data_IF_070999850880
#
_entry.id   IF_070999850880
#
_cell.length_a   1.000
_cell.length_b   1.000
_cell.length_c   1.000
_cell.angle_alpha   90.00
_cell.angle_beta   90.00
_cell.angle_gamma   90.00
#
_symmetry.space_group_name_H-M   'P 1'
#
loop_
_entity.id
_entity.type
_entity.pdbx_description
1 polymer ?
#
# COMPACT_ATOMS: atom_id res chain seq x y z
N UNK A 1 19.13 8.16 4.14
CA UNK A 1 19.88 7.54 4.70
C UNK A 1 19.23 6.79 6.10
N UNK A 2 18.30 7.59 7.17
CA UNK A 2 17.61 7.11 8.09
C UNK A 2 16.53 5.85 7.62
N UNK A 3 15.95 6.37 6.65
CA UNK A 3 14.61 5.08 6.26
C UNK A 3 15.50 3.79 5.88
N UNK A 4 16.48 3.51 5.29
CA UNK A 4 17.10 2.72 4.78
C UNK A 4 17.41 2.00 6.07
N UNK A 5 18.30 2.33 6.82
CA UNK A 5 18.37 1.99 8.18
C UNK A 5 17.45 1.50 9.45
N UNK A 6 16.54 2.25 9.13
CA UNK A 6 15.31 1.74 10.54
C UNK A 6 14.39 0.80 9.89
N UNK A 7 14.03 1.08 7.89
CA UNK A 7 13.70 -0.53 7.54
C UNK A 7 14.47 -1.52 7.19
N UNK A 8 15.79 -1.85 7.68
CA UNK A 8 16.22 -2.59 7.89
C UNK A 8 15.86 -3.53 8.73
N UNK A 9 16.22 -2.73 9.69
CA UNK A 9 16.12 -3.08 11.70
C UNK A 9 14.82 -3.51 11.43
N UNK A 10 13.67 -3.02 10.95
CA UNK A 10 12.22 -3.07 10.95
C UNK A 10 12.12 -4.87 10.61
N UNK A 11 12.61 -4.87 8.96
CA UNK A 11 12.25 -6.21 8.75
C UNK A 11 12.80 -7.14 9.33
N UNK A 12 14.15 -7.00 10.36
CA UNK A 12 14.93 -8.26 10.33
C UNK A 12 13.95 -8.24 12.00
N UNK A 13 13.37 -7.31 12.67
CA UNK A 13 12.98 -7.54 13.57
C UNK A 13 11.20 -8.44 13.17
N UNK A 14 10.66 -7.96 12.37
CA UNK A 14 9.68 -8.50 12.15
C UNK A 14 9.73 -9.88 11.02
N UNK A 15 10.91 -10.46 10.95
CA UNK A 15 11.57 -11.41 9.80
C UNK A 15 10.46 -13.31 10.65
N UNK A 16 10.60 -13.05 11.50
CA UNK A 16 9.62 -14.51 11.86
C UNK A 16 7.93 -13.88 11.57
N UNK A 17 7.44 -12.94 12.03
CA UNK A 17 6.12 -12.56 11.69
C UNK A 17 6.13 -12.90 9.57
N UNK A 18 7.14 -12.23 8.80
CA UNK A 18 7.20 -12.62 7.31
C UNK A 18 7.27 -14.19 7.41
N UNK A 19 8.23 -14.67 8.08
CA UNK A 19 8.50 -16.12 7.50
C UNK A 19 7.10 -17.01 7.73
N UNK A 20 6.31 -16.74 9.18
CA UNK A 20 4.91 -17.47 9.36
C UNK A 20 4.03 -16.85 8.30
N UNK A 21 4.25 -15.62 7.80
CA UNK A 21 3.02 -15.22 7.14
C UNK A 21 3.38 -16.19 5.60
N UNK A 22 4.33 -16.16 5.33
CA UNK A 22 4.70 -16.78 3.57
C UNK A 22 4.06 -18.38 4.14
N UNK A 23 4.77 -19.18 4.51
CA UNK A 23 3.92 -20.43 5.11
C UNK A 23 2.30 -20.62 5.36
N UNK A 24 1.56 -19.50 5.95
CA UNK A 24 0.33 -19.78 5.97
C UNK A 24 -0.55 -19.28 4.49
N UNK A 25 0.29 -18.87 3.89
CA UNK A 25 0.23 -17.84 2.35
C UNK A 25 0.16 -19.72 1.56
N UNK A 26 1.15 -20.23 1.88
CA UNK A 26 1.92 -21.11 0.80
C UNK A 26 0.72 -22.65 1.38
N UNK A 27 0.64 -22.49 2.50
CA UNK A 27 -0.84 -24.09 2.80
C UNK A 27 -2.29 -23.53 2.32
N UNK A 28 -2.65 -22.49 2.38
CA UNK A 28 -3.22 -21.42 2.06
C UNK A 28 -3.98 -21.40 0.63
N UNK A 29 -2.90 -21.58 -0.46
CA UNK A 29 -3.33 -21.29 -1.62
C UNK A 29 -2.28 -21.86 -2.30
N UNK A 30 -2.20 -22.69 -3.51
CA UNK A 30 -0.54 -23.16 -4.48
C UNK A 30 -0.87 -21.45 -5.36
N UNK A 31 0.65 -21.92 -5.42
CA UNK A 31 1.38 -20.50 -5.98
C UNK A 31 2.29 -19.62 -5.61
N UNK A 32 2.90 -18.71 -5.60
CA UNK A 32 4.00 -17.52 -5.26
C UNK A 32 3.61 -16.98 -3.86
N UNK A 33 4.33 -16.97 -3.21
CA UNK A 33 4.19 -16.12 -1.84
C UNK A 33 3.93 -14.81 -1.96
N UNK A 34 4.99 -13.90 -3.09
CA UNK A 34 5.14 -12.76 -2.88
C UNK A 34 4.02 -12.34 -4.33
N UNK A 35 3.53 -11.37 -4.24
CA UNK A 35 3.17 -10.36 -5.68
C UNK A 35 3.64 -9.27 -5.93
N UNK A 36 4.42 -8.85 -6.93
CA UNK A 36 5.05 -7.95 -7.09
C UNK A 36 4.25 -6.83 -8.36
N UNK A 37 3.65 -5.63 -8.28
CA UNK A 37 3.49 -4.63 -9.13
C UNK A 37 4.40 -3.78 -9.46
N UNK A 38 4.41 -3.07 -10.71
CA UNK A 38 5.19 -1.90 -11.17
C UNK A 38 4.53 -0.57 -10.68
N UNK A 39 5.12 0.08 -10.11
CA UNK A 39 4.22 1.64 -9.23
C UNK A 39 5.77 2.60 -9.55
N UNK A 40 4.85 3.94 -9.90
CA UNK A 40 5.45 5.23 -9.93
C UNK A 40 6.53 6.02 -8.73
N UNK A 41 7.31 5.15 -8.58
CA UNK A 41 8.38 6.39 -7.81
C UNK A 41 8.55 7.74 -7.77
N UNK A 42 9.51 7.83 -7.23
CA UNK A 42 10.23 9.39 -6.98
C UNK A 42 10.16 9.73 -8.46
N UNK A 43 10.29 11.35 -9.24
CA UNK A 43 10.34 11.80 -10.04
C UNK A 43 10.27 10.89 -11.43
N UNK A 44 8.92 10.81 -11.32
CA UNK A 44 8.40 9.58 -11.97
C UNK A 44 9.26 7.99 -12.30
N UNK A 45 10.03 7.75 -11.58
CA UNK A 45 10.41 6.92 -12.44
C UNK A 45 9.93 5.25 -11.28
N UNK A 46 9.83 4.50 -12.70
CA UNK A 46 9.09 2.73 -11.89
C UNK A 46 9.64 2.09 -11.13
N UNK A 47 9.23 1.92 -9.97
CA UNK A 47 9.78 0.61 -9.72
C UNK A 47 8.87 -0.87 -9.44
N UNK A 48 9.54 -1.85 -9.08
CA UNK A 48 8.61 -2.94 -8.31
C UNK A 48 8.51 -2.97 -6.98
N UNK A 49 7.09 -2.64 -6.78
CA UNK A 49 6.37 -2.79 -5.29
C UNK A 49 6.30 -4.37 -4.80
N UNK A 50 7.17 -4.82 -3.61
CA UNK A 50 7.04 -6.28 -3.16
C UNK A 50 5.51 -5.95 -2.28
N UNK A 51 4.74 -7.24 -1.90
CA UNK A 51 3.68 -7.44 -0.82
C UNK A 51 3.58 -8.95 -1.24
N UNK A 52 2.97 -9.22 0.06
CA UNK A 52 2.42 -10.98 0.19
C UNK A 52 1.34 -10.76 -0.91
N UNK A 53 1.27 -12.26 -1.49
CA UNK A 53 -0.20 -12.41 -2.27
C UNK A 53 -1.25 -12.64 -1.23
N UNK A 54 -2.10 -11.63 -1.26
CA UNK A 54 -3.64 -12.32 -0.52
C UNK A 54 -4.73 -12.39 -1.18
N UNK A 55 -4.87 -12.85 -2.79
CA UNK A 55 -5.25 -13.26 -3.99
C UNK A 55 -5.13 -14.50 -4.49
N UNK A 56 -6.12 -15.37 -4.88
CA UNK A 56 -6.05 -16.60 -6.05
C UNK A 56 -4.91 -16.24 -7.23
N UNK A 57 -4.57 -16.97 -7.55
CA UNK A 57 -3.34 -16.57 -8.56
C UNK A 57 -4.37 -16.72 -10.07
N UNK A 58 -5.43 -16.58 -9.89
CA UNK A 58 -6.41 -16.60 -11.41
C UNK A 58 -7.66 -15.77 -11.25
N UNK A 59 -6.93 -14.48 -10.43
CA UNK A 59 -7.65 -13.26 -9.57
C UNK A 59 -7.98 -12.15 -10.73
N UNK A 60 -7.06 -12.30 -11.74
CA UNK A 60 -7.47 -11.48 -13.21
C UNK A 60 -8.65 -12.16 -14.05
N UNK A 61 -8.26 -13.28 -13.94
CA UNK A 61 -9.68 -13.98 -14.83
C UNK A 61 -11.36 -14.17 -13.91
N UNK A 62 -11.52 -13.46 -12.98
CA UNK A 62 -12.54 -13.59 -11.77
C UNK A 62 -12.78 -12.19 -12.31
N UNK A 63 -11.62 -11.22 -12.12
CA UNK A 63 -11.82 -9.74 -12.14
C UNK A 63 -13.86 -9.38 -13.10
N UNK A 64 -13.31 -9.94 -14.22
CA UNK A 64 -14.86 -9.75 -14.75
C UNK A 64 -15.82 -10.51 -14.46
N UNK A 65 -15.83 -11.15 -13.83
CA UNK A 65 -17.08 -11.57 -13.36
C UNK A 65 -17.99 -10.63 -11.45
N UNK A 66 -16.78 -10.63 -10.97
CA UNK A 66 -16.56 -9.21 -9.76
C UNK A 66 -17.42 -7.79 -10.24
N UNK A 67 -16.99 -7.54 -11.04
CA UNK A 67 -17.26 -6.14 -12.00
C UNK A 67 -18.86 -6.04 -12.24
N UNK A 68 -19.27 -7.24 -12.94
CA UNK A 68 -20.55 -7.89 -13.10
C UNK A 68 -21.57 -7.94 -12.12
N UNK A 69 -20.87 -8.27 -10.79
CA UNK A 69 -21.70 -8.34 -9.77
C UNK A 69 -21.93 -7.02 -8.67
N UNK A 70 -21.71 -5.93 -9.34
CA UNK A 70 -21.57 -4.95 -8.64
C UNK A 70 -21.17 -4.66 -7.56
N UNK A 71 -20.29 -4.53 -7.78
CA UNK A 71 -19.33 -4.05 -6.87
C UNK A 71 -18.53 -2.86 -7.15
N UNK A 72 -18.98 -1.73 -6.39
CA UNK A 72 -18.43 -0.64 -5.77
C UNK A 72 -18.65 0.64 -7.23
N UNK A 73 -19.81 1.04 -7.04
CA UNK A 73 -20.32 2.49 -8.38
C UNK A 73 -19.36 3.52 -7.96
N UNK A 74 -19.18 3.50 -7.14
CA UNK A 74 -18.39 4.70 -6.27
C UNK A 74 -16.80 5.60 -6.85
N UNK A 75 -15.98 4.42 -7.11
CA UNK A 75 -14.76 5.17 -7.74
C UNK A 75 -13.93 4.30 -8.91
N UNK A 76 -14.08 4.72 -9.60
CA UNK A 76 -13.27 4.32 -11.10
C UNK A 76 -11.62 4.03 -11.16
N UNK A 77 -11.34 4.64 -9.72
CA UNK A 77 -9.70 4.77 -9.62
C UNK A 77 -9.66 3.73 -8.65
N UNK A 78 -10.49 3.18 -7.64
CA UNK A 78 -10.01 2.27 -6.36
C UNK A 78 -11.05 1.63 -6.19
N UNK A 79 -10.80 0.47 -7.48
CA UNK A 79 -11.86 -0.62 -6.87
C UNK A 79 -12.32 -1.41 -5.10
N UNK A 80 -12.92 -1.20 -4.17
CA UNK A 80 -13.07 -2.23 -2.99
C UNK A 80 -13.98 -2.74 -3.15
N UNK A 81 -14.03 -4.24 -2.30
CA UNK A 81 -15.45 -4.97 -2.45
C UNK A 81 -14.79 -5.50 -1.09
N UNK A 82 -16.09 -5.28 0.70
CA UNK A 82 -15.64 -6.09 1.21
C UNK A 82 -16.11 -7.48 1.17
N UNK A 83 -16.19 -8.18 0.11
CA UNK A 83 -16.64 -9.27 -0.16
C UNK A 83 -15.81 -10.08 -0.95
N UNK A 84 -14.48 -9.59 -1.82
CA UNK A 84 -14.02 -9.72 -3.21
C UNK A 84 -13.98 -11.66 -3.04
N UNK A 85 -14.61 -12.31 -3.57
CA UNK A 85 -14.45 -13.46 -3.92
C UNK A 85 -13.00 -14.09 -4.15
N UNK A 86 -12.10 -13.39 -4.58
CA UNK A 86 -10.89 -13.36 -5.12
C UNK A 86 -9.46 -13.11 -4.32
N UNK A 87 -10.02 -13.03 -2.59
CA UNK A 87 -8.90 -12.83 -1.41
C UNK A 87 -9.26 -14.45 -1.03
N UNK A 88 -7.93 -15.03 -0.66
CA UNK A 88 -8.01 -16.00 0.23
C UNK A 88 -8.47 -15.75 1.56
N UNK A 89 -8.27 -17.26 2.26
CA UNK A 89 -8.62 -16.99 3.59
C UNK A 89 -7.49 -16.34 4.12
N UNK A 90 -6.56 -16.72 4.23
CA UNK A 90 -5.10 -16.00 4.67
C UNK A 90 -5.34 -14.45 4.45
N UNK A 91 -5.58 -13.86 3.01
CA UNK A 91 -5.60 -12.80 2.37
C UNK A 91 -6.72 -11.94 3.11
N UNK A 92 -7.34 -12.54 3.96
CA UNK A 92 -8.25 -11.58 4.31
C UNK A 92 -7.56 -10.81 5.60
N UNK A 93 -7.04 -11.89 6.41
CA UNK A 93 -6.24 -11.93 7.43
C UNK A 93 -5.25 -10.76 7.48
N UNK A 94 -4.34 -10.95 6.72
CA UNK A 94 -3.38 -10.12 6.13
C UNK A 94 -3.28 -8.94 5.92
N UNK A 95 -4.80 -8.40 5.08
CA UNK A 95 -5.30 -7.34 4.99
C UNK A 95 -5.59 -6.44 5.66
N UNK A 96 -6.68 -7.36 6.57
CA UNK A 96 -7.04 -6.33 7.40
C UNK A 96 -5.90 -5.82 8.43
N UNK A 97 -4.87 -6.73 8.45
CA UNK A 97 -3.94 -6.48 9.40
C UNK A 97 -2.92 -5.56 9.10
N UNK A 98 -2.88 -5.14 7.66
CA UNK A 98 -1.83 -4.36 6.69
C UNK A 98 -0.52 -5.68 6.84
N UNK A 99 0.01 -6.53 6.65
CA UNK A 99 0.53 -7.69 6.90
C UNK A 99 1.05 -8.05 5.47
N UNK A 100 -0.08 -7.57 4.59
CA UNK A 100 0.52 -7.38 3.36
C UNK A 100 0.85 -6.87 2.20
N UNK A 101 1.29 -5.73 2.91
CA UNK A 101 2.27 -4.55 3.09
C UNK A 101 3.67 -4.05 3.29
N UNK A 102 3.73 -5.74 4.36
CA UNK A 102 5.31 -5.12 5.04
C UNK A 102 6.38 -5.76 4.25
N UNK A 103 6.39 -6.49 3.20
CA UNK A 103 7.14 -6.77 2.27
C UNK A 103 7.92 -5.44 1.61
N UNK A 104 7.30 -4.45 0.99
CA UNK A 104 7.48 -3.40 0.99
C UNK A 104 8.72 -2.46 1.82
N UNK A 105 8.73 -2.69 3.13
CA UNK A 105 10.33 -2.45 4.06
C UNK A 105 11.48 -2.62 2.81
N UNK A 106 11.30 -3.54 1.79
CA UNK A 106 12.46 -4.52 1.36
C UNK A 106 12.71 -2.97 0.09
N UNK A 107 11.52 -2.45 -0.32
CA UNK A 107 12.25 -1.19 -0.75
C UNK A 107 12.64 0.10 -0.21
N UNK A 108 11.65 -0.44 0.66
CA UNK A 108 12.58 1.09 1.53
C UNK A 108 13.76 0.78 1.73
N UNK A 109 14.66 -0.45 2.53
CA UNK A 109 15.69 -0.58 2.08
C UNK A 109 16.47 -0.66 1.04
N UNK A 110 16.10 -0.98 0.02
CA UNK A 110 16.80 -0.86 -1.76
C UNK A 110 16.48 0.77 -1.82
N UNK A 111 15.62 1.73 -1.05
CA UNK A 111 15.55 3.07 -1.75
C UNK A 111 14.90 3.66 -2.24
N UNK A 112 13.62 2.69 -3.16
CA UNK A 112 13.14 3.15 -3.89
C UNK A 112 11.66 3.49 -3.22
N UNK A 113 11.45 3.61 -1.80
CA UNK A 113 10.25 4.18 -0.83
C UNK A 113 11.17 4.66 0.25
N UNK A 114 10.25 4.96 0.71
CA UNK A 114 10.08 5.82 2.57
C UNK A 114 9.34 5.12 3.36
N UNK A 115 9.85 4.99 4.33
CA UNK A 115 9.01 4.83 5.61
C UNK A 115 7.44 5.51 5.50
N UNK A 116 7.74 7.12 5.36
CA UNK A 116 6.39 8.02 5.28
C UNK A 116 6.38 8.62 4.18
N UNK A 117 5.35 8.97 3.32
CA UNK A 117 5.14 9.37 2.11
C UNK A 117 4.06 9.26 1.20
N UNK A 118 3.66 10.24 0.20
CA UNK A 118 2.42 9.64 -0.17
C UNK A 118 2.19 8.26 -1.31
N UNK A 119 1.03 7.45 -1.34
CA UNK A 119 1.17 5.90 -1.87
C UNK A 119 1.79 6.01 -3.17
N UNK A 120 2.39 5.04 -3.80
CA UNK A 120 3.19 4.46 -4.61
C UNK A 120 1.77 4.14 -6.12
N UNK A 121 2.00 5.30 -6.32
CA UNK A 121 0.65 5.07 -7.86
C UNK A 121 0.70 3.99 -9.21
N UNK A 122 0.13 3.88 -9.25
CA UNK A 122 -0.13 3.25 -10.62
C UNK A 122 0.55 4.22 -11.94
N UNK A 123 1.13 3.50 -13.30
CA UNK A 123 1.33 3.96 -14.54
C UNK A 123 -0.05 4.56 -15.01
N UNK A 124 -1.29 4.01 -15.04
CA UNK A 124 -2.34 4.45 -15.43
C UNK A 124 -2.86 5.45 -14.75
N UNK A 125 -2.40 5.66 -13.56
CA UNK A 125 -3.02 6.24 -12.90
C UNK A 125 -2.45 7.73 -12.71
N UNK A 126 -0.93 7.80 -12.94
CA UNK A 126 0.03 9.00 -12.97
C UNK A 126 -0.44 9.35 -14.73
N UNK A 127 -0.96 8.56 -15.40
CA UNK A 127 -0.79 8.68 -16.81
C UNK A 127 -2.16 10.34 -16.76
N UNK A 128 -3.20 10.00 -15.85
CA UNK A 128 -4.51 11.46 -15.47
C UNK A 128 -4.03 12.24 -14.81
N UNK A 129 -3.02 12.45 -13.89
CA UNK A 129 -3.09 12.98 -13.25
C UNK A 129 -2.35 14.69 -13.70
N UNK A 130 -3.54 15.77 -13.14
CA UNK A 130 -3.11 16.89 -13.62
C UNK A 130 -1.63 17.55 -13.20
N UNK A 131 -0.84 18.66 -12.86
CA UNK A 131 -0.25 19.55 -12.48
C UNK A 131 -0.12 19.42 -11.10
N UNK A 132 -1.21 19.23 -10.04
CA UNK A 132 -1.41 19.47 -8.56
C UNK A 132 -0.70 17.87 -8.17
N UNK A 133 -1.37 16.81 -8.97
CA UNK A 133 -1.25 15.40 -8.59
C UNK A 133 0.35 15.41 -9.12
N UNK A 134 0.76 15.72 -9.74
CA UNK A 134 2.58 15.42 -10.27
C UNK A 134 3.04 15.95 -9.14
N UNK A 135 2.95 16.65 -8.23
CA UNK A 135 3.80 17.18 -6.98
C UNK A 135 3.96 15.84 -6.31
N UNK A 136 3.41 15.17 -6.45
CA UNK A 136 3.52 13.91 -5.36
C UNK A 136 4.68 12.77 -5.40
N UNK A 137 4.76 13.04 -6.65
CA UNK A 137 6.45 12.44 -7.28
C UNK A 137 7.50 12.93 -6.77
N UNK A 138 7.44 14.26 -6.54
CA UNK A 138 8.78 15.15 -6.17
C UNK A 138 9.56 14.72 -4.92
N UNK A 139 8.80 13.51 -4.07
CA UNK A 139 9.21 12.86 -3.13
C UNK A 139 8.95 11.20 -3.23
N UNK A 140 9.65 10.28 -2.44
CA UNK A 140 9.93 8.88 -2.11
C UNK A 140 8.44 8.57 -2.00
N UNK A 141 7.86 7.53 -2.72
CA UNK A 141 6.31 7.24 -2.31
C UNK A 141 6.99 6.47 -0.73
N UNK A 142 5.64 6.56 0.11
CA UNK A 142 5.89 6.12 1.57
C UNK A 142 4.93 4.63 1.78
N UNK A 143 5.80 4.09 2.89
CA UNK A 143 4.59 2.28 2.99
C UNK A 143 3.64 3.14 3.90
N UNK A 144 3.66 4.38 4.41
CA UNK A 144 2.56 4.78 5.09
C UNK A 144 2.38 6.18 4.65
N UNK A 145 1.08 7.28 5.32
CA UNK A 145 1.61 8.52 4.64
C UNK A 145 -0.02 9.05 5.27
N UNK A 146 0.33 10.24 5.09
CA UNK A 146 -0.82 11.82 5.71
C UNK A 146 -2.46 10.50 5.69
N UNK A 147 -2.81 10.62 4.32
CA UNK A 147 -4.13 9.89 3.90
C UNK A 147 -4.33 8.59 4.47
N UNK A 148 -3.48 7.85 4.84
CA UNK A 148 -3.64 6.52 4.98
C UNK A 148 -4.15 6.64 6.50
N UNK A 149 -3.63 7.49 6.84
CA UNK A 149 -3.97 7.58 8.81
C UNK A 149 -5.05 8.52 8.64
N UNK A 150 -5.50 9.37 7.91
CA UNK A 150 -6.51 10.45 8.03
C UNK A 150 -8.28 10.51 7.15
N UNK A 151 -8.19 8.84 6.66
CA UNK A 151 -9.39 8.58 6.44
C UNK A 151 -9.00 7.40 5.18
N UNK A 152 -8.54 6.69 5.23
CA UNK A 152 -7.86 6.16 3.53
C UNK A 152 -9.49 6.20 2.60
N UNK A 153 -9.91 4.73 2.62
CA UNK A 153 -10.87 4.77 1.35
C UNK A 153 -12.14 5.83 1.24
N UNK A 154 -11.99 6.57 2.47
CA UNK A 154 -13.40 7.33 2.75
C UNK A 154 -13.29 8.52 2.15
N UNK A 155 -12.08 9.01 1.94
CA UNK A 155 -10.96 10.72 1.41
C UNK A 155 -11.52 10.69 -0.59
N UNK A 156 -11.96 11.56 -0.59
CA UNK A 156 -12.00 11.36 -1.87
C UNK A 156 -11.05 11.83 -2.76
N UNK A 157 -10.97 11.46 -4.46
CA UNK A 157 -9.91 11.69 -4.76
C UNK A 157 -8.65 13.32 -4.50
N UNK A 158 -9.70 14.15 -4.66
CA UNK A 158 -8.88 15.98 -4.58
C UNK A 158 -8.74 15.97 -2.92
N UNK A 159 -9.06 15.06 -1.89
CA UNK A 159 -8.98 14.98 -0.47
C UNK A 159 -7.33 14.28 -0.38
N UNK A 160 -7.50 13.51 -1.09
CA UNK A 160 -6.24 12.89 -1.14
C UNK A 160 -4.59 13.70 -1.39
N UNK A 161 -5.70 13.72 -2.92
CA UNK A 161 -4.21 14.89 -3.60
C UNK A 161 -3.80 15.89 -2.19
N UNK A 162 -4.88 16.63 -2.08
CA UNK A 162 -4.33 17.80 -1.21
C UNK A 162 -3.37 17.25 0.13
N UNK A 163 -4.19 16.29 0.67
CA UNK A 163 -2.88 15.55 1.94
C UNK A 163 -1.34 15.21 1.95
N UNK A 164 -1.56 14.72 0.31
CA UNK A 164 0.13 14.05 0.20
C UNK A 164 0.52 15.94 -0.35
N UNK A 165 -0.19 16.54 -0.70
CA UNK A 165 0.78 17.87 -1.76
C UNK A 165 0.97 18.44 0.19
N UNK A 166 0.43 18.62 1.12
CA UNK A 166 0.07 19.09 1.97
C UNK A 166 1.70 18.30 3.04
N UNK A 167 1.70 17.10 2.56
CA UNK A 167 3.12 16.37 3.15
C UNK A 167 4.28 16.81 2.32
N UNK A 168 4.54 16.91 1.22
CA UNK A 168 5.09 16.95 0.32
C UNK A 168 6.02 18.52 0.68
N UNK A 169 5.35 19.37 0.90
CA UNK A 169 5.21 21.22 1.01
C UNK A 169 5.83 21.38 2.72
N UNK A 170 5.30 20.02 3.59
CA UNK A 170 5.78 20.51 5.01
C UNK A 170 6.56 19.15 5.57
N UNK A 171 7.26 18.60 4.51
CA UNK A 171 7.80 16.68 5.10
C UNK A 171 8.95 17.61 6.32
N UNK A 172 8.90 16.48 7.03
CA UNK A 172 10.20 16.36 8.03
C UNK A 172 10.17 15.68 9.23
N UNK A 173 11.09 15.11 10.33
CA UNK A 173 11.09 14.43 11.31
C UNK A 173 10.23 14.26 12.36
N UNK A 174 9.36 15.30 12.55
CA UNK A 174 8.41 15.47 13.13
C UNK A 174 7.03 15.09 12.66
N UNK A 175 6.74 15.29 11.68
CA UNK A 175 5.38 14.90 10.73
C UNK A 175 5.53 13.39 10.80
N UNK A 176 7.51 12.56 10.27
CA UNK A 176 6.74 11.58 9.65
C UNK A 176 6.61 10.73 10.87
N UNK A 177 7.67 10.98 12.11
CA UNK A 177 6.97 10.51 13.67
C UNK A 177 5.72 10.42 13.76
N UNK A 178 5.05 11.87 13.74
CA UNK A 178 3.44 11.44 14.12
C UNK A 178 2.88 10.59 13.15
N UNK A 179 2.96 10.83 11.83
CA UNK A 179 2.78 9.74 10.78
C UNK A 179 2.69 8.01 11.02
N UNK A 180 3.72 7.78 11.78
CA UNK A 180 4.25 6.37 12.22
C UNK A 180 3.27 5.98 13.22
N UNK A 181 3.48 6.93 14.17
CA UNK A 181 2.49 6.57 15.34
C UNK A 181 1.03 6.47 14.99
N UNK A 182 0.40 7.34 14.22
CA UNK A 182 -0.53 7.14 13.50
C UNK A 182 -1.01 6.01 12.90
N UNK A 183 -0.41 5.48 12.27
CA UNK A 183 -0.32 4.18 11.62
C UNK A 183 -0.32 3.35 12.12
N UNK A 184 0.27 3.11 13.39
CA UNK A 184 0.28 2.06 14.66
C UNK A 184 -1.51 1.96 15.13
N UNK A 185 -1.49 2.90 15.22
CA UNK A 185 -3.00 3.13 15.92
C UNK A 185 -4.21 2.93 14.48
N UNK A 186 -4.19 2.83 14.05
CA UNK A 186 -5.10 2.95 12.54
C UNK A 186 -5.15 1.32 12.23
N UNK A 187 -3.68 0.85 12.68
CA UNK A 187 -3.71 -0.89 12.32
C UNK A 187 -4.11 -1.56 13.26
N UNK A 188 -3.72 -0.94 14.60
CA UNK A 188 -4.41 -1.92 16.10
C UNK A 188 -5.61 -1.48 16.14
N UNK A 189 -6.05 -0.39 16.11
CA UNK A 189 -8.03 0.10 16.12
C UNK A 189 -8.89 -0.62 14.73
N UNK A 190 -8.00 -1.29 13.84
CA UNK A 190 -9.18 -1.97 12.78
C UNK A 190 -9.50 -0.62 11.74
N UNK A 191 -9.61 0.31 11.94
CA UNK A 191 -9.78 1.28 11.21
C UNK A 191 -9.61 1.71 9.57
N UNK A 192 -10.48 0.89 8.76
CA UNK A 192 -10.23 1.12 7.20
C UNK A 192 -9.13 0.15 6.59
N UNK A 193 -9.22 -1.06 7.16
CA UNK A 193 -8.92 -2.57 6.82
C UNK A 193 -9.64 -3.06 5.97
N UNK A 194 -9.95 -2.74 4.77
CA UNK A 194 -10.78 -3.51 3.74
C UNK A 194 -9.32 -3.50 2.54
#
# INVERSE_FOLDING_TARGET
>A
LFDRVAGAVGLALISPLLAATAIAIRIDSPGPVFYTQTRVGQNGKPFTMWKFRSMYTDSDARRASVVKSGGDAGNEVMFKDRQDPRITHVGRWIRRLSIDELPQLINVVRGDMSLVGPRPALPVEVAKYDAEALRRLLVKPGLTGLWQVSGRSDLSWDSTVALDRHYVENRGAQPDVENLANTLKAVVGGRGAN
#
